data_IF_706564688454
#
_entry.id   IF_706564688454
#
_cell.length_a   1.000
_cell.length_b   1.000
_cell.length_c   1.000
_cell.angle_alpha   90.00
_cell.angle_beta   90.00
_cell.angle_gamma   90.00
#
_symmetry.space_group_name_H-M   'P 1'
#
loop_
_entity.id
_entity.type
_entity.pdbx_description
1 polymer ?
#
# COMPACT_ATOMS: atom_id res chain seq x y z
N UNK A 1 -30.82 7.93 13.72
CA UNK A 1 -29.56 7.63 13.87
C UNK A 1 -28.68 8.00 12.83
N UNK A 2 -27.44 8.43 13.03
CA UNK A 2 -26.71 9.26 12.24
C UNK A 2 -25.99 7.44 11.85
N UNK A 3 -25.45 7.37 10.46
CA UNK A 3 -24.49 6.30 10.36
C UNK A 3 -23.08 6.47 11.24
N UNK A 4 -22.66 5.02 11.33
CA UNK A 4 -21.53 5.06 12.43
C UNK A 4 -20.14 4.29 11.85
N UNK A 5 -19.03 5.17 11.32
CA UNK A 5 -17.80 4.90 11.07
C UNK A 5 -17.01 4.31 12.30
N UNK A 6 -16.55 3.21 12.35
CA UNK A 6 -15.67 2.29 13.20
C UNK A 6 -13.91 2.68 12.25
N UNK A 7 -12.84 3.48 12.70
CA UNK A 7 -11.95 3.06 12.53
C UNK A 7 -10.72 2.58 13.17
N UNK A 8 -9.85 1.56 12.28
CA UNK A 8 -9.09 0.84 12.58
C UNK A 8 -7.73 0.96 12.47
N UNK A 9 -6.76 1.97 12.42
CA UNK A 9 -5.63 2.04 12.60
C UNK A 9 -4.58 2.18 13.37
N UNK A 10 -3.58 1.23 13.72
CA UNK A 10 -2.49 1.38 14.71
C UNK A 10 -1.46 2.88 14.76
N UNK A 11 -1.29 2.72 13.25
CA UNK A 11 -0.48 4.10 13.10
C UNK A 11 -1.13 5.56 13.43
N UNK A 12 -2.48 5.48 13.65
CA UNK A 12 -2.92 6.79 13.77
C UNK A 12 -2.37 8.21 13.98
N UNK A 13 -1.89 9.14 13.46
CA UNK A 13 -1.46 10.45 14.05
C UNK A 13 -2.80 11.19 14.45
N UNK A 14 -2.09 11.79 16.02
CA UNK A 14 -3.46 12.79 15.95
C UNK A 14 -4.06 13.88 15.67
N UNK A 15 -2.79 14.16 14.38
CA UNK A 15 -3.51 14.99 13.48
C UNK A 15 -4.48 14.82 12.38
N UNK A 16 -4.44 13.25 12.04
CA UNK A 16 -4.90 12.35 11.33
C UNK A 16 -6.33 12.68 11.96
N UNK A 17 -6.70 11.65 13.29
CA UNK A 17 -8.02 11.53 13.86
C UNK A 17 -8.24 12.55 14.02
N UNK A 18 -7.94 14.20 13.98
CA UNK A 18 -8.29 15.08 14.36
C UNK A 18 -9.48 15.33 12.94
N UNK A 19 -8.71 15.54 11.75
CA UNK A 19 -9.04 15.36 10.89
C UNK A 19 -9.87 14.45 9.80
N UNK A 20 -10.23 13.40 10.62
CA UNK A 20 -11.23 12.06 10.20
C UNK A 20 -12.33 12.26 10.90
N UNK A 21 -11.89 12.89 12.17
CA UNK A 21 -13.90 13.53 13.14
C UNK A 21 -14.24 14.80 12.38
N UNK A 22 -13.17 15.55 12.21
CA UNK A 22 -13.95 17.18 11.47
C UNK A 22 -14.81 16.62 10.04
N UNK A 23 -14.01 15.32 9.57
CA UNK A 23 -15.02 15.04 8.17
C UNK A 23 -15.92 14.53 8.70
N UNK A 24 -15.83 13.17 9.37
CA UNK A 24 -17.68 12.58 9.34
C UNK A 24 -18.40 13.03 10.06
N UNK A 25 -17.90 14.58 11.46
CA UNK A 25 -19.13 15.56 11.63
C UNK A 25 -19.58 16.54 10.46
N UNK A 26 -18.86 16.83 9.45
CA UNK A 26 -19.30 17.55 8.40
C UNK A 26 -19.92 16.87 7.47
N UNK A 27 -19.84 15.51 7.26
CA UNK A 27 -20.38 14.39 6.81
C UNK A 27 -21.67 14.12 7.43
N UNK A 28 -22.01 14.27 8.51
CA UNK A 28 -23.36 13.93 9.70
C UNK A 28 -22.92 12.03 9.91
N UNK A 29 -21.75 12.09 9.88
CA UNK A 29 -21.43 10.69 10.45
C UNK A 29 -20.89 10.86 11.46
N UNK A 30 -21.54 9.77 12.68
CA UNK A 30 -20.66 9.56 13.93
C UNK A 30 -19.43 8.53 13.36
N UNK A 31 -18.64 8.35 14.49
CA UNK A 31 -17.15 8.39 14.43
C UNK A 31 -16.42 7.67 15.61
N UNK A 32 -16.29 6.25 15.41
CA UNK A 32 -15.52 5.69 16.72
C UNK A 32 -14.16 4.90 16.17
N UNK A 33 -12.72 5.06 17.00
CA UNK A 33 -11.67 4.70 16.81
C UNK A 33 -11.56 3.53 18.11
N UNK A 34 -11.04 2.73 17.02
CA UNK A 34 -10.39 1.24 17.58
C UNK A 34 -9.24 1.43 18.29
N UNK A 35 -8.47 1.15 19.01
CA UNK A 35 -6.78 1.10 19.19
C UNK A 35 -6.18 -0.67 18.57
N UNK A 36 -6.85 -1.20 18.30
CA UNK A 36 -6.95 -2.54 16.97
C UNK A 36 -7.82 -3.38 16.85
N UNK A 37 -7.39 -4.21 16.22
CA UNK A 37 -8.80 -5.04 15.27
C UNK A 37 -9.62 -5.86 16.52
N UNK A 38 -8.32 -6.31 17.71
CA UNK A 38 -8.80 -6.62 18.53
C UNK A 38 -9.77 -6.15 19.57
N UNK A 39 -9.70 -5.21 20.07
CA UNK A 39 -10.24 -4.02 20.90
C UNK A 39 -11.92 -3.99 20.01
N UNK A 40 -11.63 -3.67 18.64
CA UNK A 40 -13.01 -3.67 17.66
C UNK A 40 -13.50 -5.03 17.64
N UNK A 41 -13.33 -6.17 18.43
CA UNK A 41 -14.19 -7.77 17.43
C UNK A 41 -15.44 -7.39 18.86
N UNK A 42 -16.52 -7.85 18.66
CA UNK A 42 -17.53 -7.54 18.98
C UNK A 42 -18.27 -6.57 19.39
N UNK A 43 -17.52 -5.07 18.74
CA UNK A 43 -18.02 -3.29 19.26
C UNK A 43 -17.78 -2.77 18.16
N UNK A 44 -18.64 -3.07 16.78
CA UNK A 44 -18.56 -2.67 15.69
C UNK A 44 -19.74 -3.24 15.10
N UNK A 45 -20.55 -3.59 16.01
CA UNK A 45 -22.47 -4.22 15.29
C UNK A 45 -23.01 -2.97 14.87
N UNK A 46 -22.66 -1.47 15.24
CA UNK A 46 -23.45 -0.33 15.31
C UNK A 46 -22.71 0.70 13.86
N UNK A 47 -21.50 -0.07 13.52
CA UNK A 47 -20.70 0.53 12.92
C UNK A 47 -21.39 0.14 11.40
N UNK A 48 -21.77 1.19 10.29
CA UNK A 48 -22.01 0.60 9.46
C UNK A 48 -20.61 0.82 7.94
N UNK A 49 -19.65 1.70 8.15
CA UNK A 49 -18.91 1.57 7.77
C UNK A 49 -17.37 1.51 8.57
N UNK A 50 -16.38 0.49 7.90
CA UNK A 50 -15.34 0.26 8.79
C UNK A 50 -14.27 0.78 7.88
N UNK A 51 -13.08 2.16 8.30
CA UNK A 51 -11.75 2.07 7.69
C UNK A 51 -10.99 1.50 8.45
N UNK A 52 -9.62 1.43 7.84
CA UNK A 52 -8.52 0.66 8.12
C UNK A 52 -7.90 -0.68 7.90
N UNK A 53 -7.49 -1.45 8.96
CA UNK A 53 -7.20 -2.56 8.71
C UNK A 53 -7.45 -3.83 9.70
N UNK A 54 -9.00 -3.73 9.35
CA UNK A 54 -9.65 -4.60 10.24
C UNK A 54 -8.96 -6.51 10.53
N UNK A 55 -9.45 -7.05 11.46
CA UNK A 55 -9.39 -8.62 11.01
C UNK A 55 -10.25 -9.29 10.40
N UNK A 56 -10.50 -10.13 9.83
CA UNK A 56 -11.67 -11.05 8.98
C UNK A 56 -12.60 -11.27 10.27
N UNK A 57 -12.42 -11.44 11.28
CA UNK A 57 -12.72 -11.70 12.42
C UNK A 57 -14.26 -10.54 12.59
N UNK A 58 -13.49 -9.62 12.58
CA UNK A 58 -14.18 -8.11 12.60
C UNK A 58 -15.42 -7.94 11.87
N UNK A 59 -14.56 -7.91 10.53
CA UNK A 59 -15.28 -7.76 9.29
C UNK A 59 -16.74 -9.08 9.27
N UNK A 60 -16.23 -10.22 9.35
CA UNK A 60 -17.33 -11.38 9.95
C UNK A 60 -18.33 -11.12 11.40
N UNK A 61 -18.16 -10.18 11.94
CA UNK A 61 -18.90 -10.06 13.26
C UNK A 61 -19.49 -8.81 12.90
N UNK A 62 -19.27 -8.03 11.63
CA UNK A 62 -20.06 -6.48 11.34
C UNK A 62 -21.09 -7.23 11.26
N UNK A 63 -22.35 -6.88 11.46
CA UNK A 63 -23.53 -7.26 10.78
C UNK A 63 -24.67 -6.07 10.26
N UNK A 64 -24.25 -4.89 10.69
CA UNK A 64 -24.82 -3.89 9.73
C UNK A 64 -23.61 -3.60 8.81
N UNK A 65 -22.41 -3.76 8.65
CA UNK A 65 -21.59 -3.65 7.52
C UNK A 65 -22.10 -3.51 6.22
N UNK A 66 -21.99 -1.75 5.65
CA UNK A 66 -22.05 -1.33 4.02
C UNK A 66 -20.45 -1.48 3.84
N UNK A 67 -20.20 -0.62 4.47
CA UNK A 67 -19.04 -0.62 3.60
C UNK A 67 -17.73 -0.72 4.45
N UNK A 68 -16.24 -1.38 3.69
CA UNK A 68 -15.34 -1.53 4.40
C UNK A 68 -14.33 -0.89 3.24
N UNK A 69 -13.89 0.09 3.56
CA UNK A 69 -12.83 0.91 3.26
C UNK A 69 -11.15 0.41 3.83
N UNK A 70 -10.33 -0.14 3.12
CA UNK A 70 -9.53 -0.81 3.52
C UNK A 70 -8.21 0.25 2.87
N UNK A 71 -7.32 0.53 3.83
CA UNK A 71 -6.26 1.52 3.94
C UNK A 71 -5.14 0.71 3.27
N UNK A 72 -5.14 -0.40 2.95
CA UNK A 72 -4.19 -1.15 2.22
C UNK A 72 -4.72 -1.16 1.01
N UNK A 73 -3.61 -1.74 -0.38
CA UNK A 73 -3.71 -1.62 -1.83
C UNK A 73 -4.37 -3.33 -1.73
N UNK A 74 -3.38 -4.28 -1.06
CA UNK A 74 -3.42 -5.62 -1.18
C UNK A 74 -5.17 -6.10 -0.20
N UNK A 75 -6.30 -6.48 -1.16
CA UNK A 75 -7.27 -7.39 -0.12
C UNK A 75 -7.84 -8.18 -0.52
N UNK A 76 -6.89 -8.91 -1.10
CA UNK A 76 -7.28 -10.68 -1.76
C UNK A 76 -7.99 -11.62 -0.53
N UNK A 77 -7.56 -11.60 0.56
CA UNK A 77 -7.76 -11.79 1.85
C UNK A 77 -9.37 -11.59 2.38
N UNK A 78 -9.85 -10.46 1.64
CA UNK A 78 -11.52 -9.45 1.83
C UNK A 78 -12.31 -9.76 0.71
N UNK A 79 -11.75 -9.93 -0.40
CA UNK A 79 -12.90 -10.65 -1.32
C UNK A 79 -13.35 -12.15 -1.36
N UNK A 80 -13.96 -12.41 -0.55
CA UNK A 80 -15.02 -13.77 -0.06
C UNK A 80 -16.06 -13.13 0.31
N UNK A 81 -17.08 -13.82 -0.91
CA UNK A 81 -18.69 -13.50 -0.25
C UNK A 81 -19.17 -13.75 0.79
N UNK A 82 -18.47 -15.16 1.49
CA UNK A 82 -18.76 -15.54 3.15
C UNK A 82 -17.98 -14.89 4.22
N UNK A 83 -17.38 -13.89 3.93
CA UNK A 83 -16.99 -12.72 5.12
C UNK A 83 -17.82 -12.01 5.18
N UNK A 84 -18.61 -11.72 5.08
CA UNK A 84 -19.71 -10.02 4.98
C UNK A 84 -20.96 -10.89 5.32
N UNK A 85 -21.64 -10.42 6.45
CA UNK A 85 -23.27 -10.60 7.04
C UNK A 85 -23.91 -9.89 6.14
N UNK A 86 -23.96 -8.75 4.74
CA UNK A 86 -24.43 -8.45 4.68
C UNK A 86 -23.71 -8.62 2.85
N UNK A 87 -24.51 -9.36 2.07
CA UNK A 87 -24.15 -9.77 0.62
C UNK A 87 -23.68 -8.01 -0.68
N UNK A 88 -24.66 -6.94 -0.19
CA UNK A 88 -23.78 -5.80 -0.27
C UNK A 88 -22.92 -5.00 -0.20
N UNK A 89 -22.35 -5.69 0.98
CA UNK A 89 -21.15 -4.83 1.38
C UNK A 89 -20.31 -4.46 0.00
N UNK A 90 -19.90 -3.10 -0.05
CA UNK A 90 -18.53 -2.58 -0.60
C UNK A 90 -17.85 -2.78 -0.09
N UNK A 91 -16.46 -3.34 -0.82
CA UNK A 91 -15.09 -3.19 -0.98
C UNK A 91 -14.20 -2.20 -1.36
N UNK A 92 -13.75 -1.21 -0.54
CA UNK A 92 -12.85 -0.64 -1.44
C UNK A 92 -11.17 -0.75 -0.87
N UNK A 93 -10.22 -0.17 -1.41
CA UNK A 93 -8.76 -0.58 -0.85
C UNK A 93 -7.97 0.76 -1.84
N UNK A 94 -7.08 0.78 -1.28
CA UNK A 94 -5.77 2.16 -1.44
C UNK A 94 -5.06 1.95 -2.71
N UNK A 95 -5.17 1.39 -3.40
CA UNK A 95 -5.21 1.09 -5.11
C UNK A 95 -4.64 2.39 -5.50
N UNK A 96 -3.32 2.58 -6.54
CA UNK A 96 -2.83 3.85 -6.84
C UNK A 96 -2.62 5.11 -5.78
N UNK A 97 -2.36 4.76 -4.27
CA UNK A 97 -2.13 5.70 -3.09
C UNK A 97 -0.66 5.09 -2.98
N UNK A 98 0.39 4.03 -3.68
CA UNK A 98 1.68 3.31 -3.34
C UNK A 98 2.51 3.66 -4.61
N UNK A 99 1.79 4.46 -5.67
CA UNK A 99 2.52 3.80 -6.88
C UNK A 99 3.71 5.13 -7.11
N UNK A 100 3.59 5.81 -6.86
CA UNK A 100 5.33 6.77 -6.40
C UNK A 100 6.50 6.02 -5.41
N UNK A 101 5.93 6.15 -4.11
CA UNK A 101 6.94 5.62 -3.14
C UNK A 101 7.32 4.73 -4.12
N UNK A 102 6.62 3.24 -3.83
CA UNK A 102 7.15 2.32 -4.06
C UNK A 102 8.28 2.36 -5.41
N UNK A 103 7.78 2.99 -6.52
CA UNK A 103 8.51 3.22 -7.52
C UNK A 103 9.81 3.97 -7.37
N UNK A 104 9.83 4.74 -6.30
CA UNK A 104 10.83 5.85 -5.98
C UNK A 104 11.64 4.44 -5.05
N UNK A 105 11.72 3.45 -4.82
CA UNK A 105 12.25 2.59 -3.46
C UNK A 105 12.97 1.24 -4.86
N UNK A 106 12.29 1.08 -5.90
CA UNK A 106 12.39 -0.03 -6.87
C UNK A 106 13.49 0.77 -7.48
N UNK A 107 13.23 2.15 -8.51
CA UNK A 107 14.56 3.16 -8.53
C UNK A 107 15.85 2.94 -7.36
N UNK A 108 16.01 3.15 -6.51
CA UNK A 108 16.67 3.44 -5.54
C UNK A 108 17.41 1.56 -5.26
N UNK A 109 16.42 0.97 -5.00
CA UNK A 109 17.66 -0.62 -4.85
C UNK A 109 17.99 -1.26 -6.39
N UNK A 110 17.44 -0.48 -7.36
CA UNK A 110 17.83 -0.91 -8.55
C UNK A 110 19.25 -0.09 -9.22
N UNK A 111 19.49 0.87 -8.40
CA UNK A 111 20.86 1.84 -8.46
C UNK A 111 21.92 1.08 -7.53
N UNK A 112 20.99 0.66 -6.39
CA UNK A 112 22.47 0.12 -5.63
C UNK A 112 22.45 -1.22 -6.28
N UNK A 113 21.69 -1.66 -6.28
CA UNK A 113 22.24 -3.66 -6.94
C UNK A 113 23.59 -3.14 -8.25
N UNK A 114 22.96 -2.13 -8.89
CA UNK A 114 23.73 -2.35 -10.44
C UNK A 114 25.36 -1.53 -9.89
N UNK A 115 24.94 -0.58 -8.85
CA UNK A 115 26.40 -0.41 -7.81
C UNK A 115 27.14 -0.77 -7.39
N UNK A 116 26.50 -2.00 -6.88
CA UNK A 116 27.11 -2.88 -5.91
C UNK A 116 27.49 -1.98 -4.67
N UNK A 117 26.55 -1.02 -3.98
CA UNK A 117 26.28 -0.23 -3.11
C UNK A 117 27.00 -1.48 -1.96
N UNK A 118 26.13 -2.63 -1.54
CA UNK A 118 25.97 -3.17 -0.28
C UNK A 118 27.59 -3.83 -0.27
N UNK A 119 28.20 -4.35 -0.92
CA UNK A 119 29.59 -4.64 -1.26
C UNK A 119 30.63 -3.23 -0.79
N UNK A 120 30.48 -2.23 -1.55
CA UNK A 120 31.16 -0.97 -1.58
C UNK A 120 30.51 -0.71 -0.07
N UNK A 121 29.61 -0.47 0.86
CA UNK A 121 29.16 -0.14 2.21
C UNK A 121 30.58 -1.01 3.26
N UNK A 122 30.23 -2.16 2.93
CA UNK A 122 31.36 -2.88 4.10
C UNK A 122 32.86 -2.58 3.88
N UNK A 123 33.43 -2.50 2.59
CA UNK A 123 34.91 -2.28 1.79
C UNK A 123 34.90 -1.08 3.01
N UNK A 124 34.16 0.20 3.00
CA UNK A 124 33.94 1.66 4.20
C UNK A 124 34.09 1.19 5.36
N UNK A 125 33.10 0.39 5.49
CA UNK A 125 33.03 -0.14 7.02
C UNK A 125 34.42 -0.63 7.51
N UNK A 126 35.01 -1.26 6.89
CA UNK A 126 36.73 -1.72 7.42
C UNK A 126 37.35 -0.75 6.80
N UNK A 127 37.46 0.30 6.91
CA UNK A 127 38.18 1.45 6.46
C UNK A 127 39.11 1.22 5.17
N UNK A 128 38.27 0.75 4.19
CA UNK A 128 38.85 0.03 2.95
C UNK A 128 38.79 0.93 1.66
N UNK A 129 39.52 1.42 0.65
CA UNK A 129 39.11 1.97 -0.20
C UNK A 129 39.99 0.30 -1.59
N UNK A 130 39.18 0.05 -2.28
CA UNK A 130 39.66 -0.96 -3.19
C UNK A 130 38.21 -1.03 -4.29
N UNK A 131 38.50 -1.44 -5.43
CA UNK A 131 37.95 -1.69 -6.93
C UNK A 131 37.37 -3.01 -6.88
N UNK A 132 35.97 -3.55 -6.72
CA UNK A 132 35.79 -4.71 -6.75
C UNK A 132 35.70 -5.34 -8.45
N UNK A 133 36.13 -6.77 -8.26
CA UNK A 133 35.94 -7.50 -9.87
C UNK A 133 34.75 -7.50 -10.15
N UNK A 134 35.02 -7.51 -11.73
CA UNK A 134 33.46 -7.47 -12.72
C UNK A 134 32.87 -6.03 -13.06
N UNK A 135 33.30 -5.53 -12.23
CA UNK A 135 32.85 -3.51 -12.42
C UNK A 135 31.12 -3.34 -11.55
N UNK A 136 31.27 -1.79 -12.30
CA UNK A 136 29.64 -1.98 -11.97
C UNK A 136 28.59 -1.83 -13.16
N UNK A 137 27.68 -1.26 -13.20
CA UNK A 137 26.57 -1.56 -13.89
C UNK A 137 25.56 -0.08 -13.91
N UNK A 138 25.18 0.34 -15.27
CA UNK A 138 24.42 1.53 -15.16
C UNK A 138 22.98 1.51 -15.45
N UNK A 139 22.19 2.40 -15.24
CA UNK A 139 20.68 1.96 -15.91
C UNK A 139 20.49 3.03 -17.29
N UNK A 140 21.62 3.59 -17.54
CA UNK A 140 21.73 4.13 -18.90
C UNK A 140 22.20 2.71 -20.20
N UNK A 141 21.44 2.92 -21.20
CA UNK A 141 21.87 2.11 -21.92
C UNK A 141 21.60 0.16 -21.76
N UNK A 142 20.90 0.93 -20.88
CA UNK A 142 20.01 -0.92 -20.45
C UNK A 142 18.85 -1.44 -20.86
N UNK A 143 18.72 -2.44 -20.93
CA UNK A 143 17.45 -3.10 -21.54
C UNK A 143 16.73 -3.29 -20.55
N UNK A 144 15.44 -2.39 -19.90
CA UNK A 144 14.46 -2.60 -18.63
C UNK A 144 13.24 -3.32 -19.05
N UNK A 145 13.32 -4.54 -18.42
CA UNK A 145 11.96 -5.13 -18.80
C UNK A 145 11.38 -4.69 -17.14
N UNK A 146 9.73 -4.27 -17.47
CA UNK A 146 8.88 -3.97 -16.25
C UNK A 146 8.12 -5.30 -16.27
N UNK A 147 7.69 -6.49 -14.91
CA UNK A 147 6.85 -7.13 -15.02
C UNK A 147 5.27 -6.76 -14.53
N UNK A 148 4.62 -6.50 -14.62
CA UNK A 148 3.25 -5.44 -13.92
C UNK A 148 3.14 -3.96 -14.88
N UNK A 149 2.18 -3.47 -15.57
CA UNK A 149 2.12 -2.16 -15.92
C UNK A 149 1.16 -1.52 -15.10
N UNK A 150 0.85 -2.21 -14.02
CA UNK A 150 -0.12 -1.74 -13.32
C UNK A 150 0.38 0.32 -12.70
N UNK A 151 -0.20 0.81 -11.81
CA UNK A 151 -0.01 1.54 -10.97
C UNK A 151 1.32 1.70 -10.43
N UNK A 152 2.48 1.00 -9.71
CA UNK A 152 3.73 1.01 -9.62
C UNK A 152 4.80 0.75 -10.94
N UNK A 153 4.20 -0.01 -11.85
CA UNK A 153 5.42 -0.40 -12.58
C UNK A 153 5.21 1.20 -13.91
N UNK A 154 4.05 1.81 -13.80
CA UNK A 154 3.84 2.89 -14.80
C UNK A 154 4.49 4.38 -13.98
N UNK A 155 4.61 4.16 -12.42
CA UNK A 155 5.21 5.03 -11.55
C UNK A 155 6.73 4.62 -11.87
N UNK A 156 7.26 3.47 -11.72
CA UNK A 156 8.88 3.10 -11.98
C UNK A 156 9.12 3.44 -13.79
N UNK A 157 8.25 3.40 -14.63
CA UNK A 157 8.82 3.49 -16.10
C UNK A 157 9.06 4.92 -16.02
N UNK A 158 8.90 5.53 -15.35
CA UNK A 158 8.23 7.12 -16.16
C UNK A 158 9.85 7.32 -15.09
N UNK A 159 9.92 7.01 -14.15
CA UNK A 159 11.42 7.39 -13.20
C UNK A 159 12.60 7.01 -14.61
N UNK A 160 12.59 5.50 -14.37
CA UNK A 160 13.66 4.91 -15.11
C UNK A 160 13.47 5.50 -17.06
N UNK A 161 12.87 6.17 -17.60
CA UNK A 161 13.07 6.70 -18.80
C UNK A 161 14.26 8.43 -17.98
N UNK A 162 14.32 8.58 -17.48
CA UNK A 162 15.30 9.45 -16.99
C UNK A 162 16.84 9.34 -17.04
N UNK A 163 16.95 8.24 -16.76
CA UNK A 163 18.30 7.13 -17.03
C UNK A 163 18.71 6.71 -18.69
N UNK A 164 17.93 7.33 -19.25
CA UNK A 164 17.89 7.11 -20.70
C UNK A 164 18.36 5.28 -21.20
N UNK A 165 17.27 4.75 -21.04
CA UNK A 165 17.45 3.21 -21.09
C UNK A 165 17.95 2.70 -22.58
N UNK A 166 18.30 1.89 -23.28
CA UNK A 166 18.06 1.41 -24.24
C UNK A 166 17.04 0.83 -25.07
N UNK A 167 16.10 0.49 -23.72
CA UNK A 167 14.76 0.06 -24.28
C UNK A 167 13.87 -0.05 -22.60
N UNK A 168 12.60 -0.12 -22.73
CA UNK A 168 12.04 -0.20 -21.21
C UNK A 168 10.87 -0.60 -21.90
N UNK A 169 10.18 -1.94 -21.50
CA UNK A 169 9.71 -3.07 -21.92
C UNK A 169 8.43 -3.10 -20.83
N UNK A 170 7.75 -2.95 -20.81
CA UNK A 170 6.40 -3.24 -19.95
C UNK A 170 5.54 -4.76 -20.61
N UNK A 171 5.52 -5.73 -19.31
CA UNK A 171 4.56 -7.37 -19.27
C UNK A 171 3.62 -7.05 -18.42
N UNK A 172 2.79 -7.25 -19.01
CA UNK A 172 1.43 -7.51 -18.24
C UNK A 172 0.38 -8.74 -18.82
N UNK A 173 -0.55 -8.94 -17.92
CA UNK A 173 -1.55 -10.19 -18.63
C UNK A 173 -2.50 -9.72 -19.66
N UNK A 174 -3.06 -10.27 -20.41
CA UNK A 174 -4.19 -9.41 -21.69
C UNK A 174 -5.29 -9.26 -20.29
N UNK A 175 -5.68 -8.02 -20.69
CA UNK A 175 -7.28 -7.59 -19.49
C UNK A 175 -8.02 -8.66 -20.74
N UNK A 176 -8.90 -9.35 -20.14
CA UNK A 176 -10.11 -10.36 -20.04
C UNK A 176 -11.52 -9.27 -20.54
#
# INVERSE_FOLDING_TARGET
>A
MNEKIGVIIDFLTPAYEKTLRDTAARCGYDIVFFPSSRAAEGNVDDCTILYGHPSQRVIAGARNLKWYASCWAGVDRFCRDDLYQNPDCLLTNASGAYGTTIAEHSVMVSLMLLRRQMEYTEIIREGGWRVLPGGIHSLHGARVTCLGTGDIGTEFARRVRAFHPASLTGVSRPRG
#
